data_IF_335724555977
#
_entry.id   IF_335724555977
#
_cell.length_a   1.000
_cell.length_b   1.000
_cell.length_c   1.000
_cell.angle_alpha   90.00
_cell.angle_beta   90.00
_cell.angle_gamma   90.00
#
_symmetry.space_group_name_H-M   'P 1'
#
loop_
_entity.id
_entity.type
_entity.pdbx_description
1 polymer ?
#
# COMPACT_ATOMS: atom_id res chain seq x y z
N UNK A 1 0.26 -7.56 -19.63
CA UNK A 1 -0.35 -8.64 -18.83
C UNK A 1 -1.80 -7.33 -18.24
N UNK A 2 -2.87 -7.80 -17.84
CA UNK A 2 -4.24 -6.74 -17.17
C UNK A 2 -3.53 -6.85 -15.72
N UNK A 3 -2.97 -7.44 -15.39
CA UNK A 3 -2.82 -7.35 -13.44
C UNK A 3 -1.35 -6.42 -13.49
N UNK A 4 -0.09 -6.69 -14.34
CA UNK A 4 0.91 -5.71 -14.20
C UNK A 4 0.68 -4.22 -14.39
N UNK A 5 -0.58 -4.04 -15.60
CA UNK A 5 -1.00 -3.09 -15.93
C UNK A 5 -1.44 -2.01 -15.19
N UNK A 6 -2.48 -2.59 -14.36
CA UNK A 6 -3.45 -1.75 -12.79
C UNK A 6 -1.91 -1.72 -11.85
N UNK A 7 -1.11 -2.55 -11.63
CA UNK A 7 -0.14 -2.66 -10.55
C UNK A 7 0.50 -1.07 -10.97
N UNK A 8 1.22 -1.10 -12.09
CA UNK A 8 2.53 -0.09 -12.34
C UNK A 8 1.84 1.49 -12.73
N UNK A 9 0.38 1.07 -13.28
CA UNK A 9 0.04 2.15 -13.87
C UNK A 9 -1.05 3.23 -12.96
N UNK A 10 -2.19 1.86 -12.60
CA UNK A 10 -3.04 2.56 -11.48
C UNK A 10 -2.69 2.18 -9.77
N UNK A 11 -1.27 1.60 -9.60
CA UNK A 11 -1.08 1.49 -8.05
C UNK A 11 -1.57 1.06 -7.16
N UNK A 12 -2.72 -0.69 -7.86
CA UNK A 12 -3.66 -1.30 -6.79
C UNK A 12 -3.20 -2.17 -6.52
N UNK A 13 -3.28 -2.43 -5.53
CA UNK A 13 -2.95 -3.80 -4.46
C UNK A 13 -3.84 -4.79 -5.53
N UNK A 14 -3.39 -6.20 -4.97
CA UNK A 14 -3.33 -7.48 -5.57
C UNK A 14 -5.01 -8.07 -5.02
N UNK A 15 -5.88 -7.29 -4.17
CA UNK A 15 -6.99 -7.64 -3.91
C UNK A 15 -8.10 -6.94 -4.71
N UNK A 16 -7.91 -5.76 -4.86
CA UNK A 16 -8.46 -4.90 -5.87
C UNK A 16 -8.86 -5.58 -7.44
N UNK A 17 -6.76 -5.84 -7.51
CA UNK A 17 -6.80 -6.49 -8.87
C UNK A 17 -7.71 -7.97 -9.21
N UNK A 18 -7.34 -8.49 -8.15
CA UNK A 18 -8.43 -10.03 -7.69
C UNK A 18 -9.63 -9.70 -8.21
N UNK A 19 -10.38 -8.79 -7.24
CA UNK A 19 -11.47 -8.57 -7.39
C UNK A 19 -12.50 -7.56 -8.14
N UNK A 20 -11.61 -7.28 -9.09
CA UNK A 20 -11.80 -6.66 -10.78
C UNK A 20 -11.90 -7.83 -11.79
N UNK A 21 -10.69 -8.78 -11.80
CA UNK A 21 -10.70 -9.86 -12.39
C UNK A 21 -11.96 -10.77 -12.00
N UNK A 22 -12.28 -11.34 -11.28
CA UNK A 22 -13.30 -12.34 -10.76
C UNK A 22 -14.76 -11.23 -11.13
N UNK A 23 -15.16 -10.18 -10.92
CA UNK A 23 -15.99 -9.22 -11.87
C UNK A 23 -16.24 -9.59 -13.37
N UNK A 24 -15.24 -9.38 -13.65
CA UNK A 24 -14.83 -10.00 -15.41
C UNK A 24 -15.07 -11.82 -15.92
N UNK A 25 -15.13 -12.30 -14.83
CA UNK A 25 -15.68 -13.68 -14.68
C UNK A 25 -14.10 -14.59 -15.43
N UNK A 26 -13.08 -13.70 -14.56
CA UNK A 26 -11.76 -14.88 -15.03
C UNK A 26 -11.85 -15.65 -13.80
N UNK A 27 -11.37 -16.89 -14.65
CA UNK A 27 -11.16 -17.89 -13.34
C UNK A 27 -10.28 -18.07 -12.72
N UNK A 28 -10.43 -18.43 -11.32
CA UNK A 28 -9.30 -18.61 -10.45
C UNK A 28 -7.75 -18.35 -10.60
N UNK A 29 -7.48 -20.18 -11.36
CA UNK A 29 -6.30 -20.17 -12.00
C UNK A 29 -5.69 -19.38 -12.61
N UNK A 30 -6.48 -18.66 -13.78
CA UNK A 30 -6.09 -17.29 -14.65
C UNK A 30 -5.79 -15.97 -13.54
N UNK A 31 -6.30 -16.17 -12.54
CA UNK A 31 -6.03 -14.97 -11.62
C UNK A 31 -4.92 -15.12 -10.69
N UNK A 32 -4.57 -16.50 -10.29
CA UNK A 32 -3.52 -16.37 -9.27
C UNK A 32 -2.05 -16.64 -10.73
N UNK A 33 -2.33 -16.92 -11.79
CA UNK A 33 -1.06 -16.51 -12.86
C UNK A 33 -0.86 -14.80 -12.97
N UNK A 34 -1.83 -14.59 -13.19
CA UNK A 34 -2.37 -12.86 -13.18
C UNK A 34 -1.42 -12.07 -11.59
N UNK A 35 -1.75 -12.93 -10.84
CA UNK A 35 -0.48 -12.16 -9.71
C UNK A 35 0.91 -12.71 -9.59
N UNK A 36 1.10 -13.74 -10.33
CA UNK A 36 3.08 -14.18 -10.61
C UNK A 36 3.40 -13.16 -10.86
N UNK A 37 3.09 -12.31 -12.18
CA UNK A 37 3.49 -11.85 -12.45
C UNK A 37 3.83 -9.95 -11.71
N UNK A 38 3.26 -9.80 -10.55
CA UNK A 38 3.76 -9.12 -9.91
C UNK A 38 4.60 -9.47 -8.93
N UNK A 39 5.88 -9.03 -8.57
CA UNK A 39 7.01 -9.28 -8.03
C UNK A 39 6.72 -8.59 -6.35
N UNK A 40 6.99 -9.87 -5.57
CA UNK A 40 6.78 -8.83 -3.92
C UNK A 40 7.94 -8.02 -3.87
N UNK A 41 8.96 -7.85 -4.13
CA UNK A 41 9.91 -6.88 -4.10
C UNK A 41 8.98 -5.27 -4.57
N UNK A 42 8.78 -5.24 -5.63
CA UNK A 42 8.10 -4.81 -6.72
C UNK A 42 6.99 -3.66 -5.47
N UNK A 43 6.41 -5.04 -5.46
CA UNK A 43 4.52 -5.03 -4.42
C UNK A 43 4.99 -3.83 -3.49
N UNK A 44 5.65 -4.51 -2.57
CA UNK A 44 6.48 -3.74 -1.06
C UNK A 44 6.95 -2.61 -1.80
N UNK A 45 7.81 -1.97 -2.43
CA UNK A 45 8.32 -0.69 -2.76
C UNK A 45 6.86 0.41 -3.07
N UNK A 46 5.96 -0.04 -4.47
CA UNK A 46 5.13 0.58 -4.48
C UNK A 46 4.38 0.94 -3.36
N UNK A 47 3.78 -0.03 -2.31
CA UNK A 47 3.13 0.02 -0.93
C UNK A 47 3.74 1.01 -0.53
N UNK A 48 5.11 1.01 -0.14
CA UNK A 48 5.65 1.74 0.89
C UNK A 48 5.55 3.64 0.46
N UNK A 49 6.15 3.69 -1.12
CA UNK A 49 5.82 4.61 -2.05
C UNK A 49 4.57 5.72 -1.93
N UNK A 50 3.74 4.76 -1.87
CA UNK A 50 2.48 5.45 -1.68
C UNK A 50 1.89 5.70 -0.45
N UNK A 51 2.45 5.02 1.03
CA UNK A 51 2.12 5.07 1.99
C UNK A 51 2.96 6.54 2.68
N UNK A 52 4.09 6.91 1.97
CA UNK A 52 4.95 7.98 2.26
C UNK A 52 4.54 8.95 1.92
N UNK A 53 4.23 8.97 0.48
CA UNK A 53 3.43 9.94 -0.38
C UNK A 53 2.46 10.66 0.41
N UNK A 54 1.28 9.44 0.55
CA UNK A 54 -0.26 10.06 1.50
C UNK A 54 0.31 11.10 2.78
N UNK A 55 1.59 10.17 3.79
CA UNK A 55 2.11 10.43 4.74
C UNK A 55 2.72 12.69 5.26
N UNK A 56 3.17 13.14 3.64
CA UNK A 56 3.41 13.90 3.33
C UNK A 56 2.73 14.66 2.91
N UNK A 57 1.64 13.77 2.29
CA UNK A 57 0.25 15.05 1.59
C UNK A 57 -0.41 15.81 2.88
N UNK A 58 -0.80 14.63 3.91
CA UNK A 58 -1.72 14.84 5.33
C UNK A 58 -0.87 15.57 6.19
N UNK A 59 -0.88 16.68 6.10
CA UNK A 59 0.12 17.21 6.69
C UNK A 59 -0.53 18.17 7.94
N UNK A 60 -1.66 17.91 8.22
CA UNK A 60 -3.05 18.68 8.95
C UNK A 60 -3.27 17.78 10.35
N UNK A 61 -2.54 16.21 9.77
CA UNK A 61 -2.81 15.17 11.22
C UNK A 61 -1.62 14.98 11.80
N UNK A 62 -1.91 15.98 13.23
CA UNK A 62 -0.31 15.90 13.89
C UNK A 62 -0.04 14.39 15.34
N UNK A 63 -1.54 13.62 15.43
CA UNK A 63 -1.73 12.32 16.24
C UNK A 63 -1.03 11.16 15.43
N UNK A 64 0.46 10.52 16.37
CA UNK A 64 0.48 9.69 15.73
C UNK A 64 -0.14 8.44 15.22
N UNK A 65 -1.51 7.89 15.93
CA UNK A 65 -2.69 7.17 15.89
C UNK A 65 -3.38 7.34 14.80
N UNK A 66 -3.83 8.49 15.20
CA UNK A 66 -4.46 8.97 13.14
C UNK A 66 -3.65 8.90 12.17
N UNK A 67 -2.68 9.51 12.13
CA UNK A 67 -1.80 9.24 10.61
C UNK A 67 -1.37 7.69 10.62
N UNK A 68 -1.26 6.65 11.76
CA UNK A 68 -1.62 5.52 10.89
C UNK A 68 -2.75 4.88 10.51
N UNK A 69 -3.52 5.07 11.05
CA UNK A 69 -4.90 4.84 10.66
C UNK A 69 -5.38 5.31 9.48
N UNK A 70 -4.90 6.82 8.86
CA UNK A 70 -5.16 7.24 7.53
C UNK A 70 -4.68 6.43 6.78
N UNK A 71 -3.29 6.30 6.66
CA UNK A 71 -2.05 5.50 6.09
C UNK A 71 -3.07 4.19 5.96
N UNK A 72 -3.40 2.74 6.40
CA UNK A 72 -3.99 2.27 6.64
C UNK A 72 -5.38 2.57 5.96
N UNK A 73 -6.25 3.14 6.01
CA UNK A 73 -7.65 3.44 5.18
C UNK A 73 -6.99 3.50 3.67
N UNK A 74 -5.93 4.31 3.69
CA UNK A 74 -5.53 4.88 2.26
C UNK A 74 -4.68 3.26 1.93
N UNK A 75 -4.01 2.64 2.28
CA UNK A 75 -3.84 1.41 1.89
C UNK A 75 -5.06 0.44 1.42
N UNK A 76 -5.62 0.12 2.18
CA UNK A 76 -6.90 -0.62 1.87
C UNK A 76 -7.99 -0.16 0.91
N UNK A 77 -8.02 0.88 0.83
CA UNK A 77 -8.92 1.82 -0.45
C UNK A 77 -8.17 1.51 -1.61
N UNK A 78 -6.65 1.46 -1.87
CA UNK A 78 -5.83 1.08 -3.08
C UNK A 78 -6.21 -0.59 -3.10
N UNK A 79 -5.98 -1.16 -2.45
CA UNK A 79 -6.90 -2.86 -2.45
C UNK A 79 -5.71 -3.43 -1.99
N UNK A 80 -4.80 -2.83 -1.30
CA UNK A 80 -3.39 -3.67 -0.79
C UNK A 80 -3.66 -4.32 0.58
N UNK A 81 -3.22 -5.70 1.01
CA UNK A 81 -3.68 -6.15 1.65
C UNK A 81 -3.06 -6.01 3.33
N UNK A 82 -3.88 -6.13 4.47
CA UNK A 82 -3.94 -5.85 5.72
C UNK A 82 -2.75 -6.14 6.56
N UNK A 83 -2.32 -7.41 6.18
CA UNK A 83 -1.17 -7.60 6.54
C UNK A 83 0.14 -6.88 6.37
N UNK A 84 0.22 -5.98 5.03
CA UNK A 84 1.49 -5.51 4.30
C UNK A 84 0.95 -3.95 4.79
N UNK A 85 -0.12 -3.49 5.18
CA UNK A 85 -0.45 -2.08 5.24
C UNK A 85 -0.03 -2.00 6.72
N UNK A 86 -0.54 -2.51 7.43
CA UNK A 86 -0.84 -1.90 8.81
C UNK A 86 0.72 -1.95 9.63
N UNK A 87 1.62 -3.09 9.33
CA UNK A 87 3.06 -3.02 9.57
C UNK A 87 4.14 -1.52 8.95
N UNK A 88 3.71 -1.85 7.75
CA UNK A 88 4.48 -0.77 6.69
C UNK A 88 4.00 0.96 7.16
N UNK A 89 2.57 0.91 7.68
CA UNK A 89 1.82 2.19 8.40
C UNK A 89 2.62 2.68 9.29
N UNK A 90 2.69 1.71 10.55
CA UNK A 90 3.44 2.20 11.78
C UNK A 90 5.10 2.06 11.67
N UNK A 91 5.66 1.88 10.50
CA UNK A 91 7.21 1.81 10.34
C UNK A 91 7.11 3.10 9.98
N UNK A 92 6.29 3.19 8.86
CA UNK A 92 6.47 4.49 8.11
C UNK A 92 6.42 6.30 9.66
N UNK A 93 5.35 6.11 10.61
CA UNK A 93 5.16 6.78 11.25
C UNK A 93 6.15 6.50 12.90
N UNK A 94 6.20 5.82 12.80
CA UNK A 94 7.74 5.75 14.02
C UNK A 94 8.96 6.07 13.51
N UNK A 95 9.45 5.94 12.35
CA UNK A 95 10.47 6.58 11.47
C UNK A 95 11.00 7.73 11.16
N UNK A 96 9.86 8.66 11.27
CA UNK A 96 9.37 9.84 11.04
C UNK A 96 9.33 10.84 12.11
N UNK A 97 8.42 10.62 12.92
CA UNK A 97 8.79 10.79 14.49
C UNK A 97 10.02 10.90 15.11
N UNK A 98 10.45 9.34 15.11
CA UNK A 98 11.83 9.21 15.76
C UNK A 98 12.91 10.12 15.37
N UNK A 99 12.64 10.11 14.12
CA UNK A 99 13.93 11.11 13.16
C UNK A 99 13.93 12.50 13.33
N UNK A 100 12.48 12.73 14.37
CA UNK A 100 12.33 14.35 15.06
C UNK A 100 12.92 14.51 16.14
N UNK A 101 13.34 13.78 17.16
CA UNK A 101 13.74 13.71 18.51
C UNK A 101 15.43 13.62 18.67
N UNK A 102 16.32 13.47 17.52
CA UNK A 102 18.01 12.99 17.78
C UNK A 102 18.63 14.19 17.52
N UNK A 103 17.85 15.34 16.72
CA UNK A 103 18.91 16.81 16.64
C UNK A 103 18.44 17.62 18.10
N UNK A 104 18.90 17.08 19.10
CA UNK A 104 19.21 17.80 20.60
C UNK A 104 19.75 16.86 21.64
N UNK A 105 21.05 16.46 21.31
CA UNK A 105 21.98 16.10 22.58
C UNK A 105 23.53 16.84 22.19
#
# INVERSE_FOLDING_TARGET
SYARGKFRMKHWGRIRIKGELRKKEISVYCIGKAMEEIEEPDYLQVLKELLLKRYHEKTKIVKRYEKIQDLINYGFQRGFETNLVVPMANQIVEETFGASGSLGE
#
